data_IF_507495819424
#
_entry.id   IF_507495819424
#
_cell.length_a   1.000
_cell.length_b   1.000
_cell.length_c   1.000
_cell.angle_alpha   90.00
_cell.angle_beta   90.00
_cell.angle_gamma   90.00
#
_symmetry.space_group_name_H-M   'P 1'
#
loop_
_entity.id
_entity.type
_entity.pdbx_description
1 polymer ?
#
# COMPACT_ATOMS: atom_id res chain seq x y z
N UNK A 1 -7.86 -26.61 33.52
CA UNK A 1 -7.09 -26.96 33.04
C UNK A 1 -6.39 -26.08 31.92
N UNK A 2 -7.48 -25.68 30.68
CA UNK A 2 -7.44 -24.67 29.85
C UNK A 2 -6.94 -23.21 29.80
N UNK A 3 -7.50 -22.35 31.06
CA UNK A 3 -6.83 -21.03 31.72
C UNK A 3 -5.41 -20.90 31.36
N UNK A 4 -4.77 -21.89 32.26
CA UNK A 4 -3.44 -21.85 32.70
C UNK A 4 -2.72 -22.31 31.54
N UNK A 5 -2.72 -22.86 30.65
CA UNK A 5 -1.85 -22.89 29.06
C UNK A 5 -1.88 -21.56 28.21
N UNK A 6 -3.32 -21.00 28.33
CA UNK A 6 -3.44 -19.82 27.52
C UNK A 6 -2.32 -18.81 27.94
N UNK A 7 -2.65 -18.73 29.39
CA UNK A 7 -2.01 -17.33 30.13
C UNK A 7 -0.01 -17.68 30.06
N UNK A 8 0.27 -19.33 30.24
CA UNK A 8 1.35 -19.70 29.52
C UNK A 8 2.22 -19.38 28.14
N UNK A 9 1.41 -19.80 27.53
CA UNK A 9 1.18 -19.13 26.00
C UNK A 9 1.53 -17.96 25.71
N UNK A 10 0.55 -16.93 26.30
CA UNK A 10 0.86 -15.39 26.24
C UNK A 10 1.80 -14.64 26.69
N UNK A 11 2.38 -15.23 27.99
CA UNK A 11 3.26 -15.15 28.67
C UNK A 11 4.47 -15.32 27.89
N UNK A 12 4.91 -16.58 26.88
CA UNK A 12 6.12 -17.21 26.24
C UNK A 12 5.84 -16.63 25.51
N UNK A 13 4.76 -15.65 24.41
CA UNK A 13 4.83 -14.47 23.40
C UNK A 13 4.78 -13.48 23.15
N UNK A 14 5.02 -13.08 25.06
CA UNK A 14 5.34 -11.66 25.59
C UNK A 14 7.18 -11.49 25.72
N UNK A 15 7.67 -12.50 26.30
CA UNK A 15 8.96 -13.09 26.37
C UNK A 15 9.55 -13.23 24.75
N UNK A 16 9.33 -13.54 23.90
CA UNK A 16 9.83 -13.88 22.39
C UNK A 16 9.30 -12.47 22.17
N UNK A 17 8.46 -11.84 22.13
CA UNK A 17 8.57 -10.52 21.43
C UNK A 17 9.11 -9.39 21.92
N UNK A 18 9.80 -10.08 23.29
CA UNK A 18 10.54 -8.45 24.26
C UNK A 18 11.78 -9.21 23.57
N UNK A 19 12.45 -10.53 23.28
CA UNK A 19 13.65 -11.01 22.80
C UNK A 19 13.87 -10.54 21.56
N UNK A 20 12.83 -10.37 20.91
CA UNK A 20 13.20 -10.39 19.26
C UNK A 20 13.33 -8.21 19.13
N UNK A 21 12.82 -7.84 20.26
CA UNK A 21 12.68 -6.36 20.37
C UNK A 21 14.56 -5.99 21.20
N UNK A 22 15.02 -6.49 22.24
CA UNK A 22 15.93 -6.12 22.25
C UNK A 22 17.39 -6.59 21.38
N UNK A 23 16.99 -8.23 20.92
CA UNK A 23 18.04 -8.78 19.95
C UNK A 23 18.05 -7.69 18.27
N UNK A 24 16.64 -7.21 18.23
CA UNK A 24 16.75 -5.76 17.28
C UNK A 24 17.46 -4.55 17.68
N UNK A 25 17.25 -3.98 18.88
CA UNK A 25 17.96 -2.73 19.32
C UNK A 25 20.04 -3.01 19.49
N UNK A 26 19.92 -4.50 19.76
CA UNK A 26 21.03 -4.54 19.74
C UNK A 26 22.19 -4.57 18.68
N UNK A 27 21.23 -5.57 17.14
CA UNK A 27 21.59 -4.68 15.87
C UNK A 27 21.92 -3.58 15.64
N UNK A 28 21.45 -2.58 16.06
CA UNK A 28 21.44 -1.44 15.21
C UNK A 28 22.46 -0.69 15.31
N UNK A 29 22.97 -0.07 13.98
CA UNK A 29 24.82 0.00 13.87
C UNK A 29 25.01 1.36 14.19
N UNK A 30 23.78 2.36 14.65
CA UNK A 30 23.50 3.79 14.98
C UNK A 30 22.51 3.90 16.38
N UNK A 31 22.44 5.10 16.72
CA UNK A 31 21.78 5.18 17.73
C UNK A 31 20.12 5.43 17.35
N UNK A 32 19.46 4.97 17.91
CA UNK A 32 17.46 4.79 17.30
C UNK A 32 17.27 6.06 16.90
N UNK A 33 17.54 7.16 17.82
CA UNK A 33 17.50 8.58 17.53
C UNK A 33 17.92 8.73 15.95
N UNK A 34 19.06 8.43 16.07
CA UNK A 34 19.85 8.63 14.35
C UNK A 34 18.97 8.42 13.38
N UNK A 35 17.98 7.39 13.48
CA UNK A 35 17.25 6.77 12.50
C UNK A 35 15.96 7.43 12.09
N UNK A 36 15.61 8.00 13.51
CA UNK A 36 14.08 8.64 13.43
C UNK A 36 14.71 10.19 12.36
N UNK A 37 15.64 10.68 12.63
CA UNK A 37 16.37 12.23 12.10
C UNK A 37 16.65 11.73 10.87
N UNK A 38 17.12 10.33 10.22
CA UNK A 38 17.31 10.18 9.09
C UNK A 38 15.95 9.61 8.62
N UNK A 39 15.09 9.07 8.69
CA UNK A 39 13.60 9.22 8.29
C UNK A 39 12.90 9.98 8.10
N UNK A 40 13.41 11.35 8.99
CA UNK A 40 12.72 12.36 8.63
C UNK A 40 13.33 13.38 7.34
N UNK A 41 14.51 13.19 7.29
CA UNK A 41 15.25 13.97 6.26
C UNK A 41 15.33 13.56 5.01
N UNK A 42 14.94 11.90 4.51
CA UNK A 42 15.06 11.23 3.84
C UNK A 42 13.57 11.70 3.23
N UNK A 43 12.66 11.70 4.54
CA UNK A 43 11.13 12.04 3.51
C UNK A 43 10.83 14.01 2.94
N UNK A 44 11.67 14.64 3.41
CA UNK A 44 11.97 15.86 3.14
C UNK A 44 12.58 16.27 1.82
N UNK A 45 13.47 15.17 1.55
CA UNK A 45 13.92 15.15 0.16
C UNK A 45 13.59 14.34 -0.61
N UNK A 46 12.51 13.33 -0.25
CA UNK A 46 11.95 12.80 -1.47
C UNK A 46 10.49 13.59 -1.96
N UNK A 47 9.98 14.41 -0.79
CA UNK A 47 9.09 15.20 -1.47
C UNK A 47 9.81 16.23 -2.65
N UNK A 48 10.65 16.98 -2.78
CA UNK A 48 11.09 17.26 -3.87
C UNK A 48 11.99 16.83 -4.74
N UNK A 49 12.66 16.04 -5.21
CA UNK A 49 13.40 14.66 -5.69
C UNK A 49 13.19 13.27 -5.77
N UNK A 50 12.88 12.83 -6.87
CA UNK A 50 12.42 11.60 -6.85
C UNK A 50 13.54 10.50 -6.47
N UNK A 51 13.57 9.48 -6.26
CA UNK A 51 14.46 8.81 -5.97
C UNK A 51 14.97 8.29 -7.02
N UNK A 52 16.56 7.84 -7.09
CA UNK A 52 17.05 7.40 -8.03
C UNK A 52 17.67 5.95 -7.66
N UNK A 53 16.65 5.17 -7.32
CA UNK A 53 17.39 3.40 -6.79
C UNK A 53 18.68 3.44 -6.32
N UNK A 54 19.40 4.52 -5.77
CA UNK A 54 20.41 4.45 -5.11
C UNK A 54 20.36 5.14 -3.35
N UNK A 55 21.00 4.85 -2.68
CA UNK A 55 21.38 5.57 -0.94
C UNK A 55 21.93 7.10 -0.99
N UNK A 56 22.09 7.93 -2.22
CA UNK A 56 22.53 8.90 -2.04
C UNK A 56 22.39 10.10 -1.29
N UNK A 57 20.90 10.12 -1.01
CA UNK A 57 20.75 11.11 0.39
C UNK A 57 20.92 10.46 1.66
N UNK A 58 20.84 9.18 1.72
CA UNK A 58 21.32 8.25 2.84
C UNK A 58 22.87 8.64 2.94
N UNK A 59 23.47 7.86 2.28
CA UNK A 59 24.65 8.25 2.37
C UNK A 59 25.27 9.74 3.05
N UNK A 60 24.64 10.64 2.11
CA UNK A 60 25.01 12.30 2.36
C UNK A 60 24.12 12.47 4.13
N UNK A 61 23.24 11.87 4.49
CA UNK A 61 22.89 12.20 5.78
C UNK A 61 24.00 11.90 6.35
N UNK A 62 24.43 10.51 6.52
CA UNK A 62 25.24 9.89 7.57
C UNK A 62 26.29 10.48 7.71
N UNK A 63 26.92 11.28 6.59
CA UNK A 63 28.44 12.01 6.38
C UNK A 63 28.30 13.22 6.81
N UNK A 64 27.00 13.78 6.86
CA UNK A 64 26.53 15.25 7.46
C UNK A 64 26.74 15.36 8.71
N UNK A 65 25.89 14.18 9.55
CA UNK A 65 25.85 13.67 11.09
C UNK A 65 27.29 12.85 11.55
N UNK A 66 28.15 12.89 10.83
CA UNK A 66 29.56 12.34 11.19
C UNK A 66 29.32 11.05 11.87
N UNK A 67 28.41 9.99 11.35
CA UNK A 67 28.50 9.03 11.43
C UNK A 67 29.60 7.90 11.38
N UNK A 68 29.84 7.35 12.38
CA UNK A 68 30.99 7.03 12.73
C UNK A 68 31.68 5.45 11.40
N UNK A 69 30.42 5.10 11.45
CA UNK A 69 30.89 3.52 10.30
C UNK A 69 29.53 3.77 9.42
N UNK A 70 29.69 4.16 8.17
CA UNK A 70 28.62 4.41 7.31
C UNK A 70 28.33 3.42 6.23
N UNK A 71 29.59 2.41 6.12
CA UNK A 71 29.63 1.14 5.34
C UNK A 71 28.78 0.22 6.58
N UNK A 72 29.04 0.32 7.66
CA UNK A 72 28.06 -0.93 8.52
C UNK A 72 26.53 -0.22 8.83
N UNK A 73 26.20 0.61 8.57
CA UNK A 73 24.78 1.19 8.54
C UNK A 73 24.08 1.12 7.10
N UNK A 74 24.99 1.50 6.19
CA UNK A 74 24.51 0.95 5.09
C UNK A 74 24.09 -0.71 4.42
N UNK A 75 25.10 -1.58 4.85
CA UNK A 75 25.53 -3.06 4.92
C UNK A 75 23.96 -3.19 6.12
N UNK A 76 23.54 -3.21 6.72
CA UNK A 76 22.81 -2.97 7.96
C UNK A 76 21.41 -2.81 7.18
N UNK A 77 21.05 -1.71 6.69
CA UNK A 77 19.80 -1.25 6.14
C UNK A 77 19.82 -2.08 4.87
N UNK A 78 20.45 -2.54 3.92
CA UNK A 78 20.77 -3.61 2.93
C UNK A 78 20.44 -4.41 3.43
N UNK A 79 20.27 -5.19 4.60
CA UNK A 79 19.91 -6.08 5.08
C UNK A 79 18.89 -6.73 5.51
N UNK A 80 18.00 -5.39 5.64
CA UNK A 80 16.78 -4.85 6.61
C UNK A 80 15.98 -4.37 5.29
N UNK A 81 16.11 -4.33 4.12
CA UNK A 81 15.86 -4.47 2.84
C UNK A 81 15.67 -3.02 2.24
N UNK A 82 16.65 -1.73 2.80
CA UNK A 82 16.65 -1.14 2.31
C UNK A 82 18.18 -0.56 1.32
N UNK A 83 17.58 -0.91 0.10
CA UNK A 83 18.55 -0.32 -1.07
C UNK A 83 18.86 0.75 -1.65
N UNK A 84 17.57 1.49 -2.08
CA UNK A 84 17.64 2.32 -2.11
C UNK A 84 16.97 4.08 -0.80
N UNK A 85 17.33 4.77 -1.17
CA UNK A 85 16.57 6.18 -0.28
C UNK A 85 15.40 6.02 0.15
N UNK A 86 14.10 5.40 -0.91
CA UNK A 86 12.76 5.11 -1.03
C UNK A 86 12.66 4.08 0.19
N UNK A 87 13.08 2.44 -0.18
CA UNK A 87 12.92 1.72 0.85
C UNK A 87 13.39 1.64 2.12
N UNK A 88 14.51 2.81 2.37
CA UNK A 88 14.79 3.16 4.17
C UNK A 88 13.56 3.26 4.60
N UNK A 89 12.65 4.47 3.73
CA UNK A 89 11.81 4.82 4.35
C UNK A 89 10.28 3.69 4.40
N UNK A 90 10.19 2.82 3.18
CA UNK A 90 9.19 2.06 3.07
C UNK A 90 9.84 0.38 4.11
N UNK A 91 10.82 0.05 4.20
CA UNK A 91 10.92 -1.18 4.75
C UNK A 91 12.14 -0.55 6.18
N UNK A 92 12.71 -0.18 6.67
CA UNK A 92 13.24 -0.32 7.30
C UNK A 92 12.15 1.00 9.02
N UNK A 93 11.88 1.71 8.20
CA UNK A 93 11.51 2.86 9.03
C UNK A 93 10.20 1.84 9.65
N UNK A 94 9.76 1.07 8.85
CA UNK A 94 8.41 0.18 10.12
C UNK A 94 8.96 -0.45 10.91
N UNK A 95 10.02 -0.66 11.09
CA UNK A 95 10.45 -1.36 11.82
C UNK A 95 11.02 -1.30 13.19
N UNK A 96 11.11 0.77 12.99
CA UNK A 96 11.08 1.61 14.45
C UNK A 96 9.53 1.50 15.08
N UNK A 97 8.39 1.07 14.61
CA UNK A 97 7.19 1.36 14.87
C UNK A 97 6.42 1.08 16.28
N UNK A 98 7.46 0.30 17.05
CA UNK A 98 7.61 -0.04 18.43
C UNK A 98 7.88 1.75 19.51
N UNK A 99 8.29 2.60 18.87
CA UNK A 99 9.12 3.81 19.69
C UNK A 99 7.86 4.82 19.29
N UNK A 100 6.42 4.54 19.04
CA UNK A 100 5.61 5.60 18.88
C UNK A 100 6.07 7.01 18.97
N UNK A 101 6.14 7.34 17.69
CA UNK A 101 6.66 8.64 17.21
C UNK A 101 6.08 9.91 18.24
N UNK A 102 7.06 10.72 19.14
CA UNK A 102 6.61 11.77 20.24
C UNK A 102 7.21 12.94 18.92
N UNK A 103 6.66 12.87 17.49
CA UNK A 103 6.83 14.41 16.90
C UNK A 103 5.10 15.11 17.03
N UNK A 104 5.66 16.15 17.73
CA UNK A 104 4.31 16.93 18.11
C UNK A 104 4.66 18.18 16.66
N UNK A 105 5.15 17.46 15.76
CA UNK A 105 5.03 18.53 14.12
C UNK A 105 4.12 17.22 13.36
N UNK A 106 3.07 17.65 12.96
CA UNK A 106 1.98 17.00 12.34
C UNK A 106 2.70 15.80 11.67
N UNK A 107 2.95 14.36 11.91
CA UNK A 107 3.08 13.52 10.72
C UNK A 107 2.35 13.75 9.16
N UNK A 108 3.55 13.58 8.17
CA UNK A 108 3.14 13.81 6.89
C UNK A 108 1.52 13.51 6.81
N UNK A 109 0.81 14.39 6.08
CA UNK A 109 -0.56 14.06 5.52
C UNK A 109 -0.17 13.01 4.70
N UNK A 110 -0.30 11.85 4.93
CA UNK A 110 -0.74 10.42 4.43
C UNK A 110 -1.70 11.20 3.68
N UNK A 111 -1.84 10.98 2.13
CA UNK A 111 -2.93 11.83 0.99
C UNK A 111 -3.91 11.52 2.09
N UNK A 112 -4.64 12.62 1.53
CA UNK A 112 -6.41 12.63 2.36
C UNK A 112 -7.01 11.35 2.06
N UNK A 113 -6.93 10.25 1.15
CA UNK A 113 -7.25 8.84 0.48
C UNK A 113 -6.50 7.97 1.34
N UNK A 114 -5.33 8.02 2.15
CA UNK A 114 -4.53 6.70 2.45
C UNK A 114 -5.24 6.60 4.22
N UNK A 115 -5.40 7.87 4.75
CA UNK A 115 -6.09 8.38 6.54
C UNK A 115 -7.33 7.34 6.23
N UNK A 116 -7.97 8.03 5.35
CA UNK A 116 -9.10 7.35 5.25
C UNK A 116 -9.49 5.68 4.81
N UNK A 117 -8.63 5.48 4.37
CA UNK A 117 -8.44 3.92 3.75
C UNK A 117 -8.52 3.09 5.62
N UNK A 118 -7.82 3.23 6.21
CA UNK A 118 -7.28 2.65 7.06
C UNK A 118 -7.77 2.52 8.27
N UNK A 119 -8.43 4.12 8.63
CA UNK A 119 -8.98 4.11 9.96
C UNK A 119 -11.00 4.09 9.83
N UNK A 120 -11.36 3.46 9.27
CA UNK A 120 -12.69 3.54 9.32
C UNK A 120 -13.43 2.46 8.56
N UNK A 121 -12.37 0.95 8.57
CA UNK A 121 -13.44 0.14 7.56
C UNK A 121 -14.01 -0.83 8.41
N UNK A 122 -15.36 -1.17 8.49
CA UNK A 122 -15.99 -2.08 9.14
C UNK A 122 -16.08 -3.27 8.25
N UNK A 123 -15.51 -3.77 8.37
CA UNK A 123 -15.73 -5.65 7.87
C UNK A 123 -17.21 -6.21 7.81
N UNK A 124 -18.13 -6.31 6.75
CA UNK A 124 -19.18 -6.85 6.67
C UNK A 124 -18.85 -8.39 5.76
N UNK A 125 -20.20 -9.19 6.00
CA UNK A 125 -20.51 -10.21 5.39
C UNK A 125 -20.67 -10.53 4.04
N UNK A 126 -21.31 -9.24 3.77
CA UNK A 126 -22.89 -9.49 2.22
C UNK A 126 -22.57 -8.22 1.45
N UNK A 127 -22.05 -8.42 0.45
CA UNK A 127 -22.23 -7.16 -0.43
C UNK A 127 -23.93 -6.87 -0.30
N UNK A 128 -24.55 -5.64 -0.62
CA UNK A 128 -24.99 -4.60 -0.96
C UNK A 128 -26.12 -4.85 -1.87
N UNK A 129 -27.29 -5.18 -2.21
CA UNK A 129 -27.96 -5.17 -3.44
C UNK A 129 -27.66 -4.55 -4.32
N UNK A 130 -27.15 -3.07 -4.24
CA UNK A 130 -27.31 -2.47 -5.59
C UNK A 130 -26.01 -2.39 -6.64
N UNK A 131 -25.25 -3.40 -5.82
CA UNK A 131 -23.98 -4.17 -7.08
C UNK A 131 -24.95 -5.58 -8.13
N UNK A 132 -24.82 -5.69 -8.79
CA UNK A 132 -25.06 -6.71 -9.92
C UNK A 132 -23.68 -7.74 -10.35
N UNK A 133 -22.66 -7.69 -9.14
CA UNK A 133 -21.11 -8.63 -9.01
C UNK A 133 -21.88 -10.05 -9.18
N UNK A 134 -21.51 -11.32 -9.81
CA UNK A 134 -21.64 -12.51 -9.53
C UNK A 134 -21.56 -13.00 -7.73
N UNK A 135 -20.60 -12.62 -7.43
CA UNK A 135 -21.22 -12.91 -5.76
C UNK A 135 -21.54 -12.10 -4.73
N UNK A 136 -22.35 -12.40 -3.83
CA UNK A 136 -22.63 -11.55 -2.78
C UNK A 136 -22.20 -11.88 -1.57
N UNK A 137 -20.91 -12.27 -1.38
CA UNK A 137 -20.09 -12.23 -0.07
C UNK A 137 -18.44 -12.24 -0.94
N UNK A 138 -17.72 -12.03 -0.27
CA UNK A 138 -16.28 -12.35 -0.03
C UNK A 138 -15.28 -13.53 -0.11
N UNK A 139 -15.53 -14.34 -1.54
CA UNK A 139 -14.70 -15.56 -1.22
C UNK A 139 -13.32 -15.57 -0.97
N UNK A 140 -13.18 -16.53 0.28
CA UNK A 140 -11.78 -16.48 0.66
C UNK A 140 -10.36 -16.64 -0.27
N UNK A 141 -9.42 -15.66 -0.28
CA UNK A 141 -8.86 -15.40 0.77
C UNK A 141 -9.31 -13.65 0.89
N UNK A 142 -10.58 -13.31 0.22
CA UNK A 142 -11.11 -11.77 -0.30
C UNK A 142 -11.81 -11.27 1.50
N UNK A 143 -11.72 -10.28 1.52
CA UNK A 143 -12.20 -9.18 2.83
C UNK A 143 -12.68 -8.63 2.00
N UNK A 144 -14.36 -8.58 2.32
CA UNK A 144 -14.94 -7.52 1.92
C UNK A 144 -15.07 -6.14 3.49
N UNK A 145 -15.02 -5.08 3.37
CA UNK A 145 -15.50 -3.86 4.41
C UNK A 145 -15.90 -2.59 3.44
N UNK A 146 -16.36 -2.25 4.64
CA UNK A 146 -16.98 -0.71 4.13
C UNK A 146 -16.91 0.17 5.02
N UNK A 147 -16.44 1.38 3.98
CA UNK A 147 -15.69 2.77 4.44
C UNK A 147 -16.45 3.87 4.25
N UNK A 148 -17.03 4.32 5.28
CA UNK A 148 -17.57 6.08 5.05
C UNK A 148 -16.27 6.96 4.30
N UNK A 149 -17.14 7.78 3.09
CA UNK A 149 -16.46 8.61 2.74
C UNK A 149 -17.63 9.67 2.08
N UNK A 150 -17.18 10.67 2.45
CA UNK A 150 -17.76 11.88 2.02
C UNK A 150 -19.56 11.79 2.11
N UNK A 151 -19.78 10.97 3.83
CA UNK A 151 -21.15 11.27 3.54
C UNK A 151 -21.74 10.16 3.36
N UNK A 152 -21.40 9.08 1.79
CA UNK A 152 -21.97 7.81 1.70
C UNK A 152 -20.64 6.52 1.76
N UNK A 153 -21.34 5.40 1.85
CA UNK A 153 -21.07 4.18 2.17
C UNK A 153 -19.91 3.89 0.75
N UNK A 154 -18.58 3.40 1.12
CA UNK A 154 -18.02 2.85 -0.01
C UNK A 154 -17.51 1.46 0.23
N UNK A 155 -17.37 0.37 -0.60
CA UNK A 155 -17.01 -0.85 -0.06
C UNK A 155 -16.22 -1.49 -1.05
N UNK A 156 -15.32 -1.79 -0.23
CA UNK A 156 -14.15 -2.43 -1.10
C UNK A 156 -13.57 -3.96 -0.60
N UNK A 157 -13.24 -4.52 -1.20
CA UNK A 157 -12.51 -6.24 -1.30
C UNK A 157 -10.85 -5.89 -1.82
N UNK A 158 -10.33 -6.36 -0.23
CA UNK A 158 -8.90 -6.77 -0.15
C UNK A 158 -8.28 -8.03 0.07
N UNK A 159 -7.49 -8.22 -0.73
CA UNK A 159 -6.16 -9.77 -0.94
C UNK A 159 -5.23 -9.32 -0.31
N UNK A 160 -4.80 -9.85 0.45
CA UNK A 160 -3.46 -9.82 1.05
C UNK A 160 -3.44 -9.47 2.75
N UNK A 161 -2.47 -8.77 2.86
CA UNK A 161 -2.38 -7.79 4.10
C UNK A 161 -1.40 -6.40 4.12
N UNK A 162 -1.32 -6.30 5.14
CA UNK A 162 -0.10 -4.81 5.00
C UNK A 162 -0.54 -3.43 3.81
N UNK A 163 0.82 -2.70 3.66
CA UNK A 163 0.48 -1.80 2.21
C UNK A 163 0.40 -1.98 0.94
N UNK A 164 1.05 -3.55 0.53
CA UNK A 164 1.44 -4.11 -0.53
C UNK A 164 -0.15 -4.81 -1.02
N UNK A 165 -0.78 -4.60 -0.43
CA UNK A 165 -2.24 -5.91 -0.36
C UNK A 165 -3.24 -4.88 -1.73
N UNK A 166 -3.93 -6.09 -2.45
CA UNK A 166 -4.54 -5.53 -3.39
C UNK A 166 -5.81 -5.11 -2.82
N UNK A 167 -6.45 -3.79 -3.38
CA UNK A 167 -7.55 -3.08 -2.69
C UNK A 167 -8.55 -3.26 -4.14
N UNK A 168 -9.57 -3.91 -4.08
CA UNK A 168 -10.91 -3.76 -5.58
C UNK A 168 -11.46 -2.76 -4.80
N UNK A 169 -11.91 -1.41 -5.14
CA UNK A 169 -12.82 -0.81 -4.89
C UNK A 169 -14.22 -1.02 -5.69
N UNK A 170 -15.27 -1.10 -5.22
CA UNK A 170 -16.80 -0.99 -5.60
C UNK A 170 -17.76 -0.07 -5.99
N UNK A 171 -17.80 0.05 -7.59
CA UNK A 171 -18.25 1.44 -7.76
C UNK A 171 -19.39 1.05 -8.56
N UNK A 172 -20.51 1.96 -9.01
CA UNK A 172 -21.12 2.13 -9.98
C UNK A 172 -21.44 3.28 -11.02
N UNK A 173 -22.24 2.63 -11.92
CA UNK A 173 -22.54 3.49 -13.05
C UNK A 173 -21.23 4.16 -13.91
N UNK A 174 -20.22 2.97 -14.41
CA UNK A 174 -19.31 4.18 -15.23
C UNK A 174 -20.08 4.59 -16.30
N UNK A 175 -19.52 5.66 -17.14
CA UNK A 175 -19.76 6.65 -17.67
C UNK A 175 -19.24 6.04 -19.07
N UNK A 176 -19.61 5.41 -19.88
CA UNK A 176 -19.31 3.98 -20.97
C UNK A 176 -18.52 4.87 -22.30
N UNK A 177 -18.77 6.24 -22.48
CA UNK A 177 -17.95 7.68 -23.29
C UNK A 177 -17.23 7.72 -23.08
N UNK A 178 -16.32 7.41 -21.14
CA UNK A 178 -15.52 8.05 -20.84
C UNK A 178 -14.50 6.48 -21.31
N UNK A 179 -14.60 5.38 -22.03
CA UNK A 179 -13.98 4.35 -22.80
C UNK A 179 -13.23 4.94 -23.88
N UNK A 180 -13.71 5.59 -24.56
CA UNK A 180 -13.00 6.26 -25.50
C UNK A 180 -12.46 7.64 -25.88
N UNK A 181 -12.87 7.84 -24.75
CA UNK A 181 -12.14 9.41 -24.25
C UNK A 181 -10.41 9.30 -24.21
N UNK A 182 -9.53 9.40 -24.47
CA UNK A 182 -8.29 9.40 -25.02
C UNK A 182 -7.88 10.27 -23.80
N UNK A 183 -6.57 9.57 -22.98
CA UNK A 183 -6.15 10.18 -21.40
C UNK A 183 -7.00 10.13 -20.58
N UNK A 184 -8.26 9.33 -20.17
CA UNK A 184 -9.28 9.93 -19.23
C UNK A 184 -8.43 8.65 -18.20
N UNK A 185 -8.24 7.36 -18.59
CA UNK A 185 -7.76 6.96 -17.35
C UNK A 185 -6.36 7.33 -16.25
N UNK A 186 -5.72 7.80 -17.26
CA UNK A 186 -4.35 8.46 -17.25
C UNK A 186 -4.71 9.29 -16.11
N UNK A 187 -5.80 10.44 -16.32
CA UNK A 187 -5.92 11.63 -15.47
C UNK A 187 -6.41 10.87 -14.25
N UNK A 188 -7.65 9.86 -14.27
CA UNK A 188 -8.03 9.34 -13.11
C UNK A 188 -6.74 8.59 -12.29
N UNK A 189 -5.89 7.79 -12.90
CA UNK A 189 -4.60 7.41 -12.19
C UNK A 189 -4.33 8.55 -11.13
N UNK A 190 -3.62 9.95 -12.20
CA UNK A 190 -3.27 11.59 -11.12
C UNK A 190 -4.46 11.59 -9.98
N UNK A 191 -5.71 11.44 -10.05
CA UNK A 191 -6.78 11.72 -9.27
C UNK A 191 -6.41 11.10 -8.05
N UNK A 192 -6.48 9.68 -8.68
CA UNK A 192 -6.56 8.29 -7.35
C UNK A 192 -5.26 8.99 -6.32
N UNK A 193 -3.94 9.15 -6.79
CA UNK A 193 -2.73 8.89 -6.76
C UNK A 193 -2.09 10.25 -5.90
N UNK A 194 -2.18 11.70 -6.79
CA UNK A 194 -2.53 12.73 -6.20
C UNK A 194 -1.13 13.29 -7.06
N UNK A 195 -0.44 12.56 -7.90
CA UNK A 195 0.38 12.73 -8.43
C UNK A 195 0.28 13.88 -9.97
N UNK A 196 0.67 14.84 -9.83
CA UNK A 196 0.94 16.03 -10.68
C UNK A 196 1.09 15.51 -12.16
N UNK A 197 2.50 15.47 -12.32
CA UNK A 197 3.21 15.18 -13.45
C UNK A 197 4.04 13.62 -13.43
N UNK A 198 3.25 12.79 -13.65
CA UNK A 198 4.19 11.47 -13.51
C UNK A 198 4.58 11.34 -14.88
N UNK A 199 5.91 10.85 -14.99
CA UNK A 199 6.84 9.79 -15.98
C UNK A 199 6.32 8.74 -16.43
N UNK A 200 6.49 8.55 -17.42
CA UNK A 200 6.93 6.68 -17.72
C UNK A 200 5.32 6.22 -17.67
N UNK A 201 3.95 6.96 -17.28
CA UNK A 201 3.03 6.55 -17.10
C UNK A 201 2.60 5.70 -18.47
N UNK A 202 1.68 4.67 -18.21
CA UNK A 202 1.07 3.96 -19.67
C UNK A 202 -0.14 3.15 -19.41
N UNK A 203 -1.01 3.31 -20.26
CA UNK A 203 -2.22 2.54 -20.50
C UNK A 203 -2.36 1.05 -21.39
N UNK A 204 -2.78 -0.06 -20.81
CA UNK A 204 -2.59 -1.33 -21.01
C UNK A 204 -3.89 -1.83 -20.86
N UNK A 205 -4.47 -2.28 -22.16
CA UNK A 205 -5.90 -2.68 -22.48
C UNK A 205 -5.91 -3.95 -22.78
N UNK A 206 -6.67 -5.19 -21.81
CA UNK A 206 -6.76 -6.54 -21.81
C UNK A 206 -8.16 -6.75 -21.77
N UNK A 207 -8.29 -7.83 -22.41
CA UNK A 207 -9.86 -7.82 -22.95
C UNK A 207 -9.67 -9.72 -21.93
N UNK A 208 -10.23 -10.01 -20.85
CA UNK A 208 -11.04 -11.25 -20.55
C UNK A 208 -12.47 -11.73 -19.52
N UNK A 209 -12.84 -12.23 -20.56
CA UNK A 209 -14.29 -13.16 -20.36
C UNK A 209 -14.90 -11.57 -20.85
N UNK A 210 -16.40 -11.23 -19.98
CA UNK A 210 -17.04 -10.35 -20.11
C UNK A 210 -16.78 -8.93 -19.76
N UNK A 211 -15.63 -8.86 -18.97
CA UNK A 211 -14.86 -7.91 -18.59
C UNK A 211 -13.60 -7.51 -19.39
N UNK A 212 -13.69 -6.09 -19.95
CA UNK A 212 -12.14 -5.42 -19.71
C UNK A 212 -11.75 -4.35 -18.77
N UNK A 213 -10.62 -4.87 -18.83
CA UNK A 213 -9.66 -4.30 -18.21
C UNK A 213 -8.48 -3.18 -18.62
N UNK A 214 -8.70 -2.41 -18.28
CA UNK A 214 -7.95 -0.90 -18.09
C UNK A 214 -7.01 -0.97 -17.24
N UNK A 215 -5.57 -1.01 -17.53
CA UNK A 215 -4.11 -1.15 -16.62
C UNK A 215 -3.74 0.35 -16.68
N UNK A 216 -3.46 0.95 -15.70
CA UNK A 216 -3.00 2.43 -15.22
C UNK A 216 -1.61 1.73 -14.36
N UNK A 217 -0.45 2.03 -15.14
CA UNK A 217 0.60 1.36 -14.29
C UNK A 217 2.30 2.58 -14.86
N UNK A 218 3.11 2.83 -14.08
CA UNK A 218 4.18 3.35 -13.86
C UNK A 218 5.35 2.36 -14.03
N UNK A 219 6.51 2.43 -14.03
CA UNK A 219 7.72 1.53 -13.64
C UNK A 219 8.09 2.65 -12.44
N UNK A 220 8.36 3.93 -12.72
CA UNK A 220 8.38 5.01 -11.60
C UNK A 220 7.56 5.33 -10.31
N UNK A 221 6.54 4.81 -10.62
CA UNK A 221 5.12 5.39 -9.87
C UNK A 221 4.40 4.35 -9.49
N UNK A 222 4.09 4.41 -8.11
CA UNK A 222 3.20 3.34 -7.47
C UNK A 222 1.95 3.57 -6.78
N UNK A 223 0.24 3.62 -7.05
CA UNK A 223 0.33 2.29 -7.03
C UNK A 223 -0.05 1.75 -9.09
N UNK A 224 -0.10 0.98 -9.51
CA UNK A 224 -0.85 0.10 -10.71
C UNK A 224 -2.35 0.48 -10.29
N UNK A 225 -3.04 0.91 -11.50
CA UNK A 225 -4.38 1.31 -11.20
C UNK A 225 -5.09 0.32 -12.35
N UNK A 226 -5.98 -0.50 -12.06
CA UNK A 226 -6.69 -1.51 -12.74
C UNK A 226 -8.40 -0.90 -12.85
N UNK A 227 -8.94 -0.35 -14.09
CA UNK A 227 -9.86 -0.58 -14.03
C UNK A 227 -11.18 -1.81 -14.94
N UNK A 228 -12.16 -2.57 -13.66
CA UNK A 228 -12.44 -3.85 -14.40
C UNK A 228 -13.61 -3.09 -14.65
N UNK A 229 -14.47 -3.44 -16.18
CA UNK A 229 -15.68 -2.25 -16.47
C UNK A 229 -16.37 -3.73 -17.29
N UNK A 230 -17.28 -3.79 -17.12
CA UNK A 230 -18.49 -4.87 -17.79
C UNK A 230 -18.28 -4.65 -19.28
N UNK A 231 -18.50 -5.57 -20.04
CA UNK A 231 -17.94 -5.30 -21.74
C UNK A 231 -19.93 -5.63 -21.63
N UNK A 232 -21.04 -6.12 -20.92
CA UNK A 232 -22.47 -5.97 -21.21
C UNK A 232 -23.28 -4.54 -20.39
N UNK A 233 -24.22 -4.31 -20.40
CA UNK A 233 -25.19 -3.62 -19.77
C UNK A 233 -25.00 -3.73 -18.02
N UNK A 234 -24.01 -3.93 -17.28
CA UNK A 234 -23.92 -3.50 -15.93
C UNK A 234 -24.18 -2.92 -15.25
N UNK A 235 -24.41 -2.02 -14.21
CA UNK A 235 -23.86 -1.44 -13.42
C UNK A 235 -22.44 -1.40 -12.82
N UNK A 236 -22.09 -2.20 -12.10
CA UNK A 236 -21.01 -2.82 -11.07
C UNK A 236 -19.66 -2.46 -11.94
N UNK A 237 -18.44 -1.93 -11.39
CA UNK A 237 -17.74 -2.28 -12.57
C UNK A 237 -16.22 -1.88 -10.85
N UNK A 238 -15.07 -2.25 -11.00
CA UNK A 238 -14.31 -2.24 -10.39
C UNK A 238 -13.13 -1.37 -10.66
N UNK A 239 -12.50 -0.42 -9.25
CA UNK A 239 -11.46 0.24 -9.51
C UNK A 239 -10.42 -0.34 -8.93
N UNK A 240 -9.14 -1.11 -9.04
CA UNK A 240 -8.30 -1.99 -8.25
C UNK A 240 -7.15 -0.73 -8.12
N UNK A 241 -6.59 -1.16 -6.83
CA UNK A 241 -5.27 -0.55 -6.82
C UNK A 241 -4.11 -1.76 -6.34
N UNK A 242 -3.23 -1.61 -6.97
CA UNK A 242 -2.27 -3.09 -6.57
C UNK A 242 -0.37 -2.65 -7.25
N UNK A 243 0.57 -3.43 -6.70
CA UNK A 243 1.67 -2.96 -7.46
C UNK A 243 2.10 -3.82 -8.69
N UNK A 244 3.34 -2.86 -9.23
CA UNK A 244 3.40 -3.34 -10.63
C UNK A 244 4.57 -4.35 -10.43
N UNK A 245 4.91 -4.96 -9.91
CA UNK A 245 5.49 -6.77 -9.35
C UNK A 245 4.71 -8.23 -9.39
N UNK A 246 3.25 -7.43 -8.76
CA UNK A 246 2.36 -8.64 -8.52
C UNK A 246 0.76 -8.41 -9.50
N UNK A 247 0.91 -7.04 -9.99
CA UNK A 247 -0.70 -6.69 -10.55
C UNK A 247 -1.20 -8.09 -11.56
N UNK A 248 -0.16 -8.92 -12.57
CA UNK A 248 -1.02 -9.78 -13.50
C UNK A 248 -1.34 -10.63 -12.54
N UNK A 249 -0.50 -11.10 -11.56
CA UNK A 249 -1.33 -12.35 -10.62
C UNK A 249 -2.59 -11.48 -9.77
N UNK A 250 -2.69 -10.58 -9.28
CA UNK A 250 -4.06 -9.92 -9.40
C UNK A 250 -5.42 -9.60 -9.91
N UNK A 251 -4.86 -10.11 -10.98
CA UNK A 251 -5.48 -9.68 -12.09
C UNK A 251 -5.99 -11.52 -12.34
N UNK A 252 -5.50 -12.08 -12.49
CA UNK A 252 -5.71 -13.67 -12.24
C UNK A 252 -6.90 -13.95 -11.35
N UNK A 253 -6.39 -13.49 -9.61
CA UNK A 253 -7.68 -13.91 -8.81
C UNK A 253 -8.69 -12.49 -9.45
N UNK A 254 -8.67 -11.67 -9.57
CA UNK A 254 -10.02 -10.81 -10.00
C UNK A 254 -10.84 -11.65 -11.31
N UNK A 255 -10.52 -11.94 -12.00
CA UNK A 255 -10.86 -12.62 -12.83
C UNK A 255 -11.61 -13.85 -12.65
N UNK A 256 -11.08 -14.57 -11.21
CA UNK A 256 -11.58 -15.66 -10.58
C UNK A 256 -12.96 -15.18 -9.73
N UNK A 257 -12.50 -14.33 -9.03
CA UNK A 257 -13.72 -13.39 -8.44
C UNK A 257 -15.19 -13.14 -9.13
N UNK A 258 -14.69 -12.56 -10.44
CA UNK A 258 -15.74 -12.11 -11.33
C UNK A 258 -16.27 -13.20 -12.21
N UNK A 259 -15.99 -14.67 -12.03
CA UNK A 259 -16.26 -15.79 -12.75
C UNK A 259 -17.57 -16.32 -12.15
N UNK A 260 -17.38 -16.22 -10.28
CA UNK A 260 -18.52 -16.95 -9.37
C UNK A 260 -17.65 -18.00 -8.73
#
# INVERSE_FOLDING_TARGET
MKITEKRKRKEARKILTQKELDDFRASLPMEEKCFLVLFDYLEKVLQECPCDHNLRYTTHFLTENKVCDIEKVISWLTSHGGYCDCEVLCNVEEQFDYLGHPSNEAPLKLSKFEKNILEKKKKISELPSDFDFPFSSAPAPWKLSQKEAHGKPEYLLQLGKGFNACIAMLKLDFPKEKLLQEGYFLSQWKVFTGIKTPKGLEQEILEAGAYQYTVVKSKEYTPVIVFVIPKEDKRSYLVVQTELSRYRNDLKEIERLLRG
#
